data_IF_857629908433
#
_entry.id   IF_857629908433
#
_cell.length_a   1.000
_cell.length_b   1.000
_cell.length_c   1.000
_cell.angle_alpha   90.00
_cell.angle_beta   90.00
_cell.angle_gamma   90.00
#
_symmetry.space_group_name_H-M   'P 1'
#
loop_
_entity.id
_entity.type
_entity.pdbx_description
1 polymer ?
#
# COMPACT_ATOMS: atom_id res chain seq x y z
N UNK A 1 -53.63 -11.47 -93.28
CA UNK A 1 -53.58 -12.54 -92.49
C UNK A 1 -52.80 -12.95 -92.47
N UNK A 2 -52.49 -12.81 -90.99
CA UNK A 2 -51.78 -13.56 -89.78
C UNK A 2 -51.49 -13.30 -88.45
N UNK A 3 -52.37 -13.59 -87.83
CA UNK A 3 -52.25 -12.94 -85.88
C UNK A 3 -51.06 -13.74 -85.75
N UNK A 4 -50.17 -12.51 -85.08
CA UNK A 4 -49.19 -12.78 -84.42
C UNK A 4 -49.39 -13.08 -83.13
N UNK A 5 -48.82 -13.96 -82.01
CA UNK A 5 -49.74 -13.85 -80.55
C UNK A 5 -47.96 -13.24 -80.08
N UNK A 6 -48.68 -12.60 -79.34
CA UNK A 6 -47.34 -11.75 -78.16
C UNK A 6 -47.52 -12.51 -77.22
N UNK A 7 -46.68 -13.24 -76.25
CA UNK A 7 -46.84 -13.92 -75.17
C UNK A 7 -45.72 -13.11 -74.69
N UNK A 8 -46.62 -12.41 -73.78
CA UNK A 8 -45.60 -11.79 -72.52
C UNK A 8 -45.45 -12.43 -71.49
N UNK A 9 -44.07 -12.86 -71.03
CA UNK A 9 -43.11 -13.49 -70.06
C UNK A 9 -43.02 -12.51 -68.94
N UNK A 10 -44.04 -12.54 -67.68
CA UNK A 10 -43.75 -11.66 -66.49
C UNK A 10 -42.09 -12.42 -65.92
N UNK A 11 -41.45 -12.05 -65.83
CA UNK A 11 -40.45 -11.83 -64.93
C UNK A 11 -40.86 -11.57 -63.52
N UNK A 12 -41.32 -12.38 -62.88
CA UNK A 12 -41.30 -11.87 -60.93
C UNK A 12 -39.99 -11.47 -60.51
N UNK A 13 -38.94 -10.24 -60.13
CA UNK A 13 -38.04 -10.45 -59.70
C UNK A 13 -38.63 -10.21 -57.37
N UNK A 14 -38.12 -11.45 -57.46
CA UNK A 14 -37.96 -11.73 -56.31
C UNK A 14 -36.84 -10.66 -55.08
N UNK A 15 -37.40 -10.03 -55.37
CA UNK A 15 -35.81 -8.75 -54.20
C UNK A 15 -35.87 -9.84 -52.76
N UNK A 16 -35.21 -10.67 -52.40
CA UNK A 16 -34.77 -11.31 -51.32
C UNK A 16 -34.35 -10.08 -50.46
N UNK A 17 -34.75 -9.33 -49.20
CA UNK A 17 -34.46 -8.56 -48.70
C UNK A 17 -33.90 -9.54 -47.87
N UNK A 18 -32.03 -9.38 -47.98
CA UNK A 18 -31.13 -10.19 -46.80
C UNK A 18 -31.47 -8.93 -46.07
N UNK A 19 -31.57 -9.03 -44.78
CA UNK A 19 -31.94 -8.43 -43.24
C UNK A 19 -30.20 -9.12 -42.96
N UNK A 20 -29.17 -8.20 -43.11
CA UNK A 20 -28.12 -8.16 -42.39
C UNK A 20 -28.82 -7.71 -41.22
N UNK A 21 -28.57 -9.08 -40.08
CA UNK A 21 -28.65 -8.94 -38.75
C UNK A 21 -27.05 -8.46 -38.52
N UNK A 22 -26.86 -7.25 -38.43
CA UNK A 22 -25.99 -6.48 -37.69
C UNK A 22 -25.97 -7.48 -36.48
N UNK A 23 -25.18 -8.45 -36.36
CA UNK A 23 -24.47 -8.66 -34.52
C UNK A 23 -23.74 -7.65 -33.82
N UNK A 24 -24.36 -6.82 -33.81
CA UNK A 24 -23.79 -5.87 -33.03
C UNK A 24 -22.90 -7.03 -31.65
N UNK A 25 -21.24 -6.27 -32.39
CA UNK A 25 -20.86 -7.03 -31.08
C UNK A 25 -20.87 -6.46 -29.86
N UNK A 26 -21.44 -6.65 -29.08
CA UNK A 26 -22.02 -6.33 -27.95
C UNK A 26 -20.22 -5.28 -27.44
N UNK A 27 -20.23 -4.23 -27.30
CA UNK A 27 -19.03 -3.59 -27.10
C UNK A 27 -18.59 -3.81 -25.39
N UNK A 28 -18.12 -5.42 -25.32
CA UNK A 28 -17.43 -5.89 -24.14
C UNK A 28 -17.25 -4.66 -22.79
N UNK A 29 -18.41 -4.37 -21.74
CA UNK A 29 -18.18 -3.80 -21.38
C UNK A 29 -16.99 -3.26 -20.75
N UNK A 30 -15.94 -2.08 -20.84
CA UNK A 30 -14.44 -1.75 -20.43
C UNK A 30 -14.86 -2.03 -18.73
N UNK A 31 -13.77 -3.32 -18.20
CA UNK A 31 -13.98 -2.58 -16.68
C UNK A 31 -13.34 -1.43 -15.88
N UNK A 32 -14.25 -0.68 -15.24
CA UNK A 32 -13.82 0.30 -14.89
C UNK A 32 -13.34 0.54 -13.48
N UNK A 33 -11.90 0.99 -13.01
CA UNK A 33 -11.19 0.86 -11.64
C UNK A 33 -11.32 2.02 -11.18
N UNK A 34 -11.91 2.38 -10.24
CA UNK A 34 -12.37 3.65 -9.25
C UNK A 34 -11.10 3.42 -7.96
N UNK A 35 -9.94 4.18 -7.98
CA UNK A 35 -9.01 4.30 -6.72
C UNK A 35 -9.11 5.58 -6.01
N UNK A 36 -9.46 5.36 -4.78
CA UNK A 36 -9.95 6.73 -3.99
C UNK A 36 -9.07 6.33 -2.61
N UNK A 37 -7.48 7.32 -3.11
CA UNK A 37 -6.65 7.59 -1.98
C UNK A 37 -6.53 8.67 -1.29
N UNK A 38 -5.87 8.74 -0.34
CA UNK A 38 -5.63 10.27 0.74
C UNK A 38 -4.54 11.35 0.10
N UNK A 39 -4.94 12.25 -0.25
CA UNK A 39 -3.78 13.20 -0.88
C UNK A 39 -2.14 13.19 0.23
N UNK A 40 -1.38 13.37 -0.64
CA UNK A 40 -0.52 13.75 0.08
C UNK A 40 -0.30 14.30 0.69
N UNK A 41 0.00 14.16 2.65
CA UNK A 41 0.54 14.54 3.67
C UNK A 41 1.39 14.47 4.69
N UNK A 42 2.21 13.21 4.56
CA UNK A 42 3.29 12.77 4.85
C UNK A 42 3.52 11.67 3.70
N UNK A 43 5.40 11.36 3.78
CA UNK A 43 5.97 10.54 2.83
C UNK A 43 5.20 8.99 2.67
N UNK A 44 5.01 8.42 3.37
CA UNK A 44 4.29 6.90 3.44
C UNK A 44 3.13 7.12 2.58
N UNK A 45 1.94 8.28 2.67
CA UNK A 45 0.86 8.32 1.90
C UNK A 45 0.73 8.90 1.08
N UNK A 46 2.38 10.01 0.55
CA UNK A 46 2.22 10.29 -0.35
C UNK A 46 3.07 9.66 -1.55
N UNK A 47 3.83 8.54 -0.80
CA UNK A 47 3.96 7.48 -1.67
C UNK A 47 2.65 6.39 -2.49
N UNK A 48 1.87 5.84 -1.29
CA UNK A 48 0.72 5.33 -1.99
C UNK A 48 -0.08 6.36 -3.13
N UNK A 49 0.03 7.55 -2.93
CA UNK A 49 -0.93 8.51 -4.21
C UNK A 49 0.25 8.46 -5.22
N UNK A 50 1.24 8.72 -5.17
CA UNK A 50 2.49 8.27 -6.62
C UNK A 50 1.95 6.99 -6.94
N UNK A 51 2.07 5.98 -6.12
CA UNK A 51 1.99 4.47 -6.96
C UNK A 51 0.59 4.45 -7.64
N UNK A 52 -0.55 5.33 -7.21
CA UNK A 52 -1.62 4.93 -7.55
C UNK A 52 -1.33 5.28 -8.96
N UNK A 53 -0.96 6.53 -9.15
CA UNK A 53 -1.20 7.45 -10.37
C UNK A 53 0.33 7.02 -11.35
N UNK A 54 1.08 6.19 -11.10
CA UNK A 54 2.30 5.49 -12.10
C UNK A 54 1.56 3.93 -12.43
N UNK A 55 0.78 3.33 -11.79
CA UNK A 55 0.08 2.72 -11.60
C UNK A 55 -0.81 2.39 -12.64
N UNK A 56 -1.34 3.20 -12.73
CA UNK A 56 -2.54 3.88 -13.77
C UNK A 56 -2.06 4.38 -15.23
N UNK A 57 -0.71 5.02 -15.29
CA UNK A 57 -0.44 5.22 -16.05
C UNK A 57 0.62 4.34 -17.01
N UNK A 58 1.17 3.55 -16.16
CA UNK A 58 1.64 1.69 -16.94
C UNK A 58 0.50 0.91 -17.32
N UNK A 59 -0.41 0.65 -16.64
CA UNK A 59 -1.39 -0.29 -17.19
C UNK A 59 -2.05 0.71 -17.91
N UNK A 60 -2.81 1.36 -18.77
CA UNK A 60 -3.13 2.49 -19.51
C UNK A 60 -1.91 2.62 -20.96
N UNK A 61 -0.73 2.02 -20.50
CA UNK A 61 0.10 1.85 -21.64
C UNK A 61 0.45 0.97 -22.14
N UNK A 62 0.31 -0.72 -21.09
CA UNK A 62 -0.01 -1.83 -21.55
C UNK A 62 -0.88 -2.53 -22.09
N UNK A 63 -2.42 -1.93 -21.62
CA UNK A 63 -3.57 -2.48 -21.86
C UNK A 63 -4.42 -1.69 -22.40
N UNK A 64 -3.82 -1.09 -23.36
CA UNK A 64 -4.76 0.10 -24.12
C UNK A 64 -6.20 0.16 -24.65
N UNK A 65 -6.87 0.48 -24.30
CA UNK A 65 -8.92 0.69 -24.13
C UNK A 65 -9.17 -1.00 -23.52
N UNK A 66 -8.57 -1.66 -23.30
CA UNK A 66 -8.69 -2.47 -22.36
C UNK A 66 -9.29 -2.13 -20.58
N UNK A 67 -9.38 -1.16 -20.26
CA UNK A 67 -9.58 -1.09 -18.93
C UNK A 67 -9.69 0.46 -19.26
N UNK A 68 -11.12 1.05 -17.88
CA UNK A 68 -10.77 2.26 -17.79
C UNK A 68 -10.55 3.09 -16.43
N UNK A 69 -9.82 3.54 -16.07
CA UNK A 69 -9.03 4.03 -14.45
C UNK A 69 -9.25 5.41 -14.09
N UNK A 70 -9.93 5.61 -12.47
CA UNK A 70 -9.87 7.40 -11.95
C UNK A 70 -9.21 7.11 -11.00
N UNK A 71 -8.45 7.56 -11.06
CA UNK A 71 -7.82 8.23 -9.58
C UNK A 71 -8.39 9.54 -8.90
N UNK A 72 -8.56 9.44 -7.29
CA UNK A 72 -9.28 10.19 -6.96
C UNK A 72 -8.22 10.79 -5.95
N UNK A 73 -7.65 12.08 -5.22
CA UNK A 73 -7.21 11.99 -3.87
C UNK A 73 -7.85 13.19 -3.02
N UNK A 74 -7.90 12.91 -1.56
CA UNK A 74 -8.81 13.44 -0.84
C UNK A 74 -8.02 14.06 0.27
N UNK A 75 -8.07 15.46 0.69
CA UNK A 75 -7.23 16.34 1.55
C UNK A 75 -8.10 15.63 3.31
N UNK A 76 -9.20 14.62 3.29
CA UNK A 76 -9.70 14.05 4.39
C UNK A 76 -10.92 13.33 3.97
N UNK A 77 -11.71 12.54 5.01
CA UNK A 77 -12.42 11.29 4.78
C UNK A 77 -13.77 11.97 4.13
N UNK A 78 -14.11 13.12 4.33
CA UNK A 78 -15.07 13.97 3.88
C UNK A 78 -15.41 14.26 2.32
N UNK A 79 -13.96 14.78 1.81
CA UNK A 79 -13.56 14.67 0.15
C UNK A 79 -13.75 13.13 -0.23
N UNK A 80 -12.83 12.04 0.49
CA UNK A 80 -13.03 10.88 0.12
C UNK A 80 -14.20 10.22 -0.15
N UNK A 81 -15.28 10.42 0.90
CA UNK A 81 -16.73 9.60 0.77
C UNK A 81 -17.25 10.47 -0.55
N UNK A 82 -17.30 11.57 -0.66
CA UNK A 82 -17.65 12.39 -2.12
C UNK A 82 -17.18 12.18 -3.68
N UNK A 83 -16.18 11.55 -3.01
CA UNK A 83 -14.80 10.74 -4.35
C UNK A 83 -15.59 9.35 -4.43
N UNK A 84 -16.05 8.60 -3.50
CA UNK A 84 -16.07 7.26 -3.58
C UNK A 84 -17.71 7.27 -4.20
N UNK A 85 -18.83 8.60 -3.86
CA UNK A 85 -20.05 8.78 -4.61
C UNK A 85 -20.21 9.12 -5.98
N UNK A 86 -18.87 9.96 -6.25
CA UNK A 86 -18.41 10.21 -7.79
C UNK A 86 -17.91 9.38 -8.81
N UNK A 87 -17.43 8.34 -7.95
CA UNK A 87 -16.61 6.91 -9.06
C UNK A 87 -17.86 5.95 -8.62
N UNK A 88 -18.92 5.57 -7.92
CA UNK A 88 -20.16 5.29 -8.24
C UNK A 88 -21.04 5.81 -8.84
N UNK A 89 -20.93 7.02 -9.67
CA UNK A 89 -22.14 8.23 -10.10
C UNK A 89 -21.27 7.75 -11.74
N UNK A 90 -19.89 7.62 -11.46
CA UNK A 90 -19.36 7.28 -12.92
C UNK A 90 -19.83 5.71 -13.50
N UNK A 91 -20.41 4.62 -12.35
CA UNK A 91 -20.44 3.71 -12.71
C UNK A 91 -18.81 2.21 -12.98
N UNK A 92 -18.33 2.88 -11.62
CA UNK A 92 -17.26 1.82 -11.42
C UNK A 92 -17.55 0.10 -11.45
N UNK A 93 -16.69 -0.34 -11.60
CA UNK A 93 -16.84 -2.20 -11.39
C UNK A 93 -16.22 -2.80 -10.02
N UNK A 94 -15.08 -1.84 -10.26
CA UNK A 94 -14.26 -2.43 -8.92
C UNK A 94 -13.69 -0.80 -8.16
N UNK A 95 -13.60 -0.65 -6.58
CA UNK A 95 -12.93 0.16 -6.12
C UNK A 95 -11.93 -0.45 -5.42
N UNK A 96 -10.68 0.17 -5.36
CA UNK A 96 -9.46 0.54 -5.02
C UNK A 96 -9.79 1.31 -3.72
N UNK A 97 -9.58 1.20 -2.28
CA UNK A 97 -9.53 2.14 -1.20
C UNK A 97 -8.53 2.21 -0.49
N UNK A 98 -7.62 3.65 -0.23
CA UNK A 98 -7.20 3.50 1.09
C UNK A 98 -7.49 4.50 1.97
N UNK A 99 -8.75 4.12 3.05
CA UNK A 99 -9.63 5.06 3.42
C UNK A 99 -8.87 6.12 4.96
N UNK A 100 -8.70 7.06 4.27
CA UNK A 100 -7.91 8.27 5.15
C UNK A 100 -8.59 7.92 6.57
N UNK A 101 -9.76 7.77 6.89
CA UNK A 101 -10.11 6.80 8.20
C UNK A 101 -11.35 5.93 8.38
N UNK A 102 -10.79 4.79 8.74
CA UNK A 102 -11.92 3.79 8.72
C UNK A 102 -13.49 4.08 9.22
N UNK A 103 -13.62 4.63 9.99
CA UNK A 103 -15.01 4.54 10.56
C UNK A 103 -15.70 5.32 9.77
N UNK A 104 -15.82 6.73 9.60
CA UNK A 104 -16.31 7.49 8.32
C UNK A 104 -16.27 6.68 7.45
N UNK A 105 -15.44 6.11 6.42
CA UNK A 105 -15.50 5.69 5.44
C UNK A 105 -15.90 4.46 4.73
N UNK A 106 -16.58 3.66 6.09
CA UNK A 106 -17.13 2.07 6.39
C UNK A 106 -18.47 2.19 5.37
N UNK A 107 -19.39 3.35 6.10
CA UNK A 107 -20.49 3.18 5.50
C UNK A 107 -20.85 3.36 3.83
N UNK A 108 -19.58 4.16 2.93
CA UNK A 108 -20.17 4.52 1.63
C UNK A 108 -19.18 3.40 0.80
N UNK A 109 -18.10 3.12 1.46
CA UNK A 109 -17.46 1.19 0.89
C UNK A 109 -18.61 0.20 0.93
N UNK A 110 -19.46 0.40 2.05
CA UNK A 110 -20.46 -0.89 2.17
C UNK A 110 -21.58 -0.57 1.28
N UNK A 111 -22.12 0.92 0.49
CA UNK A 111 -22.83 1.53 -0.46
C UNK A 111 -22.81 1.18 -2.01
N UNK A 112 -21.16 1.01 -1.76
CA UNK A 112 -20.57 0.97 -3.42
C UNK A 112 -20.70 -0.51 -3.36
N UNK A 113 -20.25 -1.52 -2.57
CA UNK A 113 -19.99 -3.27 -2.35
C UNK A 113 -21.99 -3.65 -2.62
N UNK A 114 -23.40 -2.51 -1.84
CA UNK A 114 -24.32 -3.31 -1.95
C UNK A 114 -25.06 -2.94 -3.10
N UNK A 115 -23.87 -2.01 -3.76
CA UNK A 115 -24.45 -1.31 -5.74
C UNK A 115 -24.04 -2.67 -6.32
N UNK A 116 -23.26 -3.40 -6.05
CA UNK A 116 -22.38 -5.00 -7.00
C UNK A 116 -21.04 -4.22 -6.62
N UNK A 117 -20.18 -3.09 -6.42
CA UNK A 117 -19.21 -2.85 -7.04
C UNK A 117 -18.19 -3.93 -6.13
N UNK A 118 -17.15 -4.32 -7.19
CA UNK A 118 -16.19 -5.05 -5.97
C UNK A 118 -14.93 -4.29 -5.07
N UNK A 119 -15.23 -4.18 -3.90
CA UNK A 119 -14.10 -3.65 -3.36
C UNK A 119 -12.78 -4.22 -3.15
N UNK A 120 -11.63 -3.55 -2.77
CA UNK A 120 -10.33 -3.60 -2.25
C UNK A 120 -9.80 -2.82 -1.14
N UNK A 121 -9.68 -2.62 -0.39
CA UNK A 121 -9.29 -2.23 0.70
C UNK A 121 -7.82 -2.20 1.04
N UNK A 122 -7.30 -0.74 0.87
CA UNK A 122 -5.64 -1.13 1.51
C UNK A 122 -5.60 -0.63 2.13
N UNK A 123 -4.41 -1.44 3.30
CA UNK A 123 -3.84 -1.28 4.73
C UNK A 123 -4.91 -1.39 5.74
N UNK A 124 -5.71 -0.20 6.15
CA UNK A 124 -6.45 -0.10 7.40
C UNK A 124 -7.80 -0.74 6.89
N UNK A 125 -8.51 -1.80 7.66
CA UNK A 125 -9.28 -1.90 6.93
C UNK A 125 -10.80 -1.41 7.46
N UNK A 126 -11.91 -1.76 7.27
CA UNK A 126 -12.98 -1.01 7.92
C UNK A 126 -13.65 -1.47 9.16
N UNK A 127 -14.44 -0.69 9.95
CA UNK A 127 -15.32 -1.16 11.05
C UNK A 127 -16.25 -2.32 10.97
N UNK A 128 -17.13 -1.89 9.88
CA UNK A 128 -17.54 -2.94 9.21
C UNK A 128 -16.93 -4.67 8.93
N UNK A 129 -17.24 -5.05 9.08
CA UNK A 129 -16.56 -6.33 8.42
C UNK A 129 -17.61 -7.55 8.60
N UNK A 130 -19.05 -7.19 8.29
CA UNK A 130 -20.04 -8.06 8.28
C UNK A 130 -20.27 -8.92 6.24
N UNK A 131 -19.75 -7.77 5.34
CA UNK A 131 -19.73 -7.98 4.21
C UNK A 131 -18.41 -8.37 3.35
N UNK A 132 -18.36 -8.75 2.09
CA UNK A 132 -17.28 -9.09 1.80
C UNK A 132 -16.38 -7.80 0.77
N UNK A 133 -14.88 -8.24 1.23
CA UNK A 133 -14.05 -7.20 0.35
C UNK A 133 -12.52 -7.90 0.48
N UNK A 134 -11.55 -7.31 0.08
CA UNK A 134 -10.54 -7.51 -0.03
C UNK A 134 -9.73 -6.15 0.89
N UNK A 135 -9.38 -6.92 2.13
CA UNK A 135 -8.38 -6.29 3.16
C UNK A 135 -6.84 -6.29 2.24
N UNK A 136 -6.42 -5.86 1.45
CA UNK A 136 -4.65 -6.15 0.87
C UNK A 136 -4.03 -4.87 2.00
N UNK A 137 -3.54 -5.92 2.72
CA UNK A 137 -2.40 -4.90 3.59
C UNK A 137 -0.97 -5.48 3.93
N UNK A 138 0.23 -4.67 4.50
CA UNK A 138 1.35 -5.14 4.88
C UNK A 138 1.36 -6.27 6.33
N UNK A 139 2.41 -7.60 6.04
CA UNK A 139 2.61 -8.66 6.93
C UNK A 139 3.24 -7.18 8.47
N UNK A 140 2.10 -6.80 9.20
CA UNK A 140 3.16 -6.19 10.25
C UNK A 140 4.09 -6.88 11.62
N UNK A 141 3.79 -7.63 11.62
CA UNK A 141 3.90 -8.86 12.67
C UNK A 141 5.56 -9.20 11.99
N UNK A 142 5.68 -9.82 10.64
CA UNK A 142 6.49 -9.81 9.98
C UNK A 142 7.57 -8.75 10.09
N UNK A 143 7.38 -7.71 9.31
CA UNK A 143 8.07 -6.49 9.44
C UNK A 143 8.90 -6.53 10.90
N UNK A 144 8.01 -6.34 11.84
CA UNK A 144 8.25 -6.53 13.48
C UNK A 144 9.53 -7.44 13.95
N UNK A 145 9.27 -8.34 13.31
CA UNK A 145 10.16 -9.65 13.61
C UNK A 145 11.26 -9.75 12.75
N UNK A 146 11.73 -9.24 11.39
CA UNK A 146 12.71 -9.08 10.70
C UNK A 146 13.55 -8.37 11.39
N UNK A 147 13.08 -7.28 11.22
CA UNK A 147 13.73 -5.56 11.94
C UNK A 147 14.14 -6.29 13.65
N UNK A 148 14.09 -6.95 14.13
CA UNK A 148 13.94 -7.00 15.20
C UNK A 148 15.09 -8.60 15.34
N UNK A 149 14.95 -9.50 14.39
CA UNK A 149 16.28 -10.39 14.00
C UNK A 149 17.49 -9.48 13.68
N UNK A 150 17.35 -8.35 12.64
CA UNK A 150 18.55 -7.60 12.19
C UNK A 150 19.10 -6.91 13.09
N UNK A 151 18.23 -6.80 13.59
CA UNK A 151 19.25 -5.43 14.72
C UNK A 151 19.65 -6.63 15.81
N UNK A 152 19.11 -7.23 16.77
CA UNK A 152 19.52 -8.06 17.70
C UNK A 152 20.74 -8.70 16.98
N UNK A 153 21.23 -9.69 15.52
CA UNK A 153 22.40 -9.84 15.41
C UNK A 153 22.94 -9.19 15.28
N UNK A 154 22.97 -8.02 14.83
CA UNK A 154 23.72 -6.78 14.09
C UNK A 154 24.62 -6.18 15.68
N UNK A 155 23.73 -6.08 16.71
CA UNK A 155 24.07 -5.59 17.99
C UNK A 155 25.25 -6.48 18.15
N UNK A 156 24.77 -7.69 18.56
CA UNK A 156 25.71 -8.68 19.12
C UNK A 156 27.10 -9.10 18.32
N UNK A 157 26.86 -8.64 16.76
CA UNK A 157 27.93 -9.32 15.75
C UNK A 157 29.26 -8.21 16.67
N UNK A 158 28.67 -6.81 16.80
CA UNK A 158 29.71 -5.66 16.88
C UNK A 158 29.88 -5.37 18.62
N UNK A 159 29.10 -6.25 19.16
CA UNK A 159 29.28 -6.18 20.85
C UNK A 159 28.42 -5.00 21.55
N UNK A 160 27.47 -4.53 20.73
CA UNK A 160 26.37 -3.57 21.28
C UNK A 160 25.71 -4.60 22.00
N UNK A 161 25.18 -3.50 23.55
CA UNK A 161 24.18 -3.99 24.18
C UNK A 161 23.07 -3.16 24.56
N UNK A 162 22.76 -2.04 24.68
CA UNK A 162 22.21 -0.99 24.77
C UNK A 162 21.51 -0.26 23.69
N UNK A 163 19.94 -0.29 23.28
CA UNK A 163 19.05 -0.15 22.86
C UNK A 163 18.19 1.07 23.29
N UNK A 164 17.18 1.77 22.39
CA UNK A 164 15.88 2.24 22.19
C UNK A 164 15.10 2.10 21.27
N UNK A 165 13.96 2.01 21.67
CA UNK A 165 12.70 1.74 20.55
C UNK A 165 11.52 2.93 20.95
N UNK A 166 11.07 3.38 19.42
CA UNK A 166 10.19 4.27 19.14
C UNK A 166 8.39 3.80 18.18
N UNK A 167 8.01 3.54 18.82
CA UNK A 167 6.52 3.05 17.81
C UNK A 167 6.23 4.01 17.08
N UNK A 168 4.83 4.25 16.35
CA UNK A 168 4.24 5.01 15.68
C UNK A 168 2.77 5.86 16.49
N UNK A 169 1.63 5.06 16.50
CA UNK A 169 0.71 5.50 17.40
C UNK A 169 -0.04 4.13 18.04
N UNK A 170 -0.59 4.58 19.10
CA UNK A 170 -1.17 3.80 20.05
C UNK A 170 -2.39 2.67 19.31
N UNK A 171 -2.03 2.16 18.65
CA UNK A 171 -2.88 1.52 16.99
C UNK A 171 -2.31 -0.32 16.99
N UNK A 172 -3.15 -1.09 16.87
CA UNK A 172 -2.80 -2.60 16.73
C UNK A 172 -2.01 -2.41 15.77
N UNK A 173 -1.51 -1.89 14.69
CA UNK A 173 -0.58 -2.47 13.80
C UNK A 173 0.94 -1.90 14.46
N UNK A 174 0.87 -0.85 15.31
CA UNK A 174 2.05 -0.72 16.22
C UNK A 174 2.29 -1.70 16.87
N UNK A 175 1.25 -2.38 17.79
CA UNK A 175 1.46 -3.11 18.41
C UNK A 175 1.77 -4.35 18.22
N UNK A 176 1.29 -4.88 17.02
CA UNK A 176 1.75 -6.04 15.96
C UNK A 176 3.17 -5.77 15.86
N UNK A 177 3.82 -4.73 15.17
CA UNK A 177 4.91 -4.78 14.69
C UNK A 177 5.88 -4.94 16.32
N UNK A 178 5.75 -3.35 17.09
CA UNK A 178 6.66 -3.64 18.29
C UNK A 178 6.65 -5.03 18.84
N UNK A 179 5.75 -5.57 19.29
CA UNK A 179 5.85 -6.92 19.85
C UNK A 179 6.36 -8.19 19.07
N UNK A 180 6.60 -7.97 17.72
CA UNK A 180 7.74 -8.71 17.49
C UNK A 180 9.02 -8.74 16.91
N UNK A 181 8.78 -7.62 17.04
CA UNK A 181 10.55 -6.78 17.39
C UNK A 181 11.01 -7.05 18.94
N UNK A 182 10.02 -7.11 20.08
CA UNK A 182 10.65 -7.36 20.93
C UNK A 182 10.79 -9.05 21.27
N UNK A 183 10.23 -9.45 20.58
CA UNK A 183 10.18 -11.27 20.64
C UNK A 183 11.36 -11.78 20.46
N UNK A 184 11.47 -10.89 19.15
CA UNK A 184 13.12 -10.87 18.56
C UNK A 184 14.25 -10.79 19.83
N UNK A 185 14.00 -9.58 20.10
CA UNK A 185 15.25 -8.91 20.91
C UNK A 185 15.72 -9.36 22.21
N UNK A 186 14.17 -10.06 22.99
CA UNK A 186 14.31 -10.63 24.10
C UNK A 186 15.08 -12.06 23.83
N UNK A 187 15.38 -12.51 22.86
CA UNK A 187 16.19 -13.76 22.51
C UNK A 187 17.68 -13.64 22.83
N UNK A 188 18.21 -12.45 23.03
CA UNK A 188 19.54 -12.06 23.32
C UNK A 188 19.58 -11.61 24.64
N UNK A 189 19.66 -11.92 25.78
CA UNK A 189 19.23 -11.49 27.40
C UNK A 189 20.69 -10.33 27.40
N UNK A 190 21.53 -10.33 26.49
CA UNK A 190 22.76 -9.29 26.71
C UNK A 190 22.44 -7.77 26.48
N UNK A 191 21.30 -7.78 25.51
CA UNK A 191 20.48 -6.54 24.96
C UNK A 191 19.41 -6.17 25.84
N UNK A 192 20.07 -4.37 26.21
CA UNK A 192 19.18 -3.83 27.40
C UNK A 192 18.47 -2.46 26.50
N UNK A 193 16.97 -3.01 26.65
CA UNK A 193 16.38 -1.68 26.05
C UNK A 193 16.22 -0.65 27.49
N UNK A 194 16.85 0.39 27.00
CA UNK A 194 16.77 1.87 28.05
C UNK A 194 15.66 1.50 29.03
N UNK A 195 14.45 2.21 28.17
CA UNK A 195 13.64 2.53 28.70
C UNK A 195 13.05 1.22 29.32
N UNK A 196 13.19 0.36 29.60
CA UNK A 196 13.12 -0.79 30.34
C UNK A 196 11.95 -1.90 29.78
N UNK A 197 12.26 -3.02 29.57
CA UNK A 197 11.24 -4.30 29.21
C UNK A 197 11.14 -3.95 27.74
N UNK A 198 9.95 -4.04 27.57
CA UNK A 198 9.14 -3.66 26.21
C UNK A 198 8.36 -2.06 26.26
N UNK A 199 8.84 -1.47 27.13
CA UNK A 199 8.56 -0.06 27.18
C UNK A 199 9.35 0.96 25.48
N UNK A 200 8.38 1.75 25.10
CA UNK A 200 8.79 2.36 23.93
C UNK A 200 7.98 3.98 23.69
N UNK A 201 8.29 4.83 23.16
CA UNK A 201 7.58 6.16 23.25
C UNK A 201 7.11 6.26 21.75
N UNK A 202 5.94 6.50 21.62
CA UNK A 202 5.22 6.98 20.57
C UNK A 202 5.72 8.16 19.84
N UNK A 203 5.84 7.94 18.42
CA UNK A 203 7.00 8.80 17.37
C UNK A 203 5.49 9.01 16.23
N UNK A 204 4.55 9.28 16.27
CA UNK A 204 3.22 9.37 15.25
C UNK A 204 3.49 9.03 13.78
N UNK A 205 4.82 8.49 13.48
CA UNK A 205 5.06 7.76 12.02
C UNK A 205 5.93 9.61 12.01
N UNK A 206 6.07 10.35 12.79
CA UNK A 206 6.90 11.84 12.14
C UNK A 206 7.99 12.32 12.67
N UNK A 207 8.60 12.49 11.73
CA UNK A 207 10.04 13.52 11.22
C UNK A 207 10.44 14.21 12.68
N UNK A 208 9.93 15.09 13.23
CA UNK A 208 9.08 16.13 14.27
C UNK A 208 9.43 15.74 15.13
N UNK A 209 8.45 14.14 15.91
CA UNK A 209 8.51 13.51 16.97
C UNK A 209 9.34 12.72 16.97
N UNK A 210 10.27 12.07 15.72
CA UNK A 210 11.04 11.37 16.02
C UNK A 210 12.73 12.21 16.40
N UNK A 211 12.53 13.45 16.05
CA UNK A 211 13.44 14.30 16.04
C UNK A 211 13.02 14.62 17.82
N UNK A 212 12.53 15.33 18.29
CA UNK A 212 12.07 15.57 20.01
C UNK A 212 12.30 14.36 20.83
N UNK A 213 11.75 13.09 20.34
CA UNK A 213 12.48 11.54 21.19
C UNK A 213 13.55 11.11 21.53
N UNK A 214 13.97 11.72 20.40
CA UNK A 214 15.86 11.45 20.32
C UNK A 214 16.99 12.05 20.94
N UNK A 215 16.13 13.49 20.74
CA UNK A 215 16.85 14.83 21.65
C UNK A 215 16.69 14.92 23.63
N UNK A 216 15.49 14.53 23.61
CA UNK A 216 15.47 13.18 25.26
C UNK A 216 16.38 12.22 25.14
N UNK A 217 16.11 11.48 24.54
CA UNK A 217 17.02 10.26 24.62
C UNK A 217 18.52 10.64 25.07
N UNK A 218 18.65 11.02 24.17
CA UNK A 218 19.86 11.71 24.51
C UNK A 218 20.92 12.28 25.61
N UNK A 219 19.61 13.27 26.02
CA UNK A 219 20.01 14.15 27.57
C UNK A 219 19.82 12.52 28.38
N UNK A 220 18.95 12.05 28.28
CA UNK A 220 18.56 10.84 29.57
C UNK A 220 19.51 9.51 29.26
N UNK A 221 20.21 9.20 28.28
CA UNK A 221 20.81 8.35 28.68
C UNK A 221 22.44 8.38 28.08
N UNK A 222 23.29 8.24 28.85
CA UNK A 222 24.61 8.37 28.63
C UNK A 222 24.96 7.63 27.28
N UNK A 223 24.82 6.76 27.30
CA UNK A 223 25.33 5.64 26.05
C UNK A 223 23.98 5.09 25.60
N UNK A 224 24.16 4.90 23.90
CA UNK A 224 22.89 4.36 23.24
C UNK A 224 23.75 3.88 22.41
N UNK A 225 23.74 2.49 21.93
CA UNK A 225 24.21 1.67 20.82
C UNK A 225 23.53 1.73 19.26
N UNK A 226 21.74 1.34 19.39
CA UNK A 226 21.38 1.37 18.39
C UNK A 226 19.53 2.33 18.67
N UNK A 227 19.15 2.36 17.86
CA UNK A 227 17.94 2.85 18.00
C UNK A 227 16.86 2.25 16.73
N UNK A 228 15.81 1.98 17.51
CA UNK A 228 14.90 1.19 16.49
C UNK A 228 13.62 2.22 16.26
N UNK A 229 13.32 2.88 15.43
CA UNK A 229 11.95 3.45 14.60
C UNK A 229 10.94 2.89 14.29
N UNK A 230 10.60 2.08 13.71
CA UNK A 230 9.49 1.22 13.14
C UNK A 230 8.92 2.05 11.66
N UNK A 231 9.59 3.10 11.62
CA UNK A 231 9.66 4.24 10.19
C UNK A 231 10.62 5.00 9.78
N UNK A 232 10.47 5.12 8.43
CA UNK A 232 11.58 6.00 7.76
C UNK A 232 11.75 7.60 8.30
N UNK A 233 10.20 7.82 8.40
CA UNK A 233 10.40 8.95 8.28
C UNK A 233 10.58 9.46 9.89
N UNK A 234 10.38 8.79 11.16
CA UNK A 234 10.96 8.63 12.30
C UNK A 234 12.42 8.91 12.19
N UNK A 235 13.52 7.72 11.88
CA UNK A 235 14.63 7.37 11.28
C UNK A 235 15.10 8.42 11.01
N UNK A 236 14.33 9.67 10.09
CA UNK A 236 14.94 10.61 9.45
C UNK A 236 15.38 11.80 10.51
N UNK A 237 13.98 11.96 11.62
CA UNK A 237 14.23 12.52 12.97
C UNK A 237 15.47 12.29 13.68
N UNK A 238 15.15 11.12 13.98
CA UNK A 238 16.19 10.46 15.04
C UNK A 238 17.54 10.48 14.78
N UNK A 239 17.72 10.65 13.04
CA UNK A 239 19.75 10.53 12.60
C UNK A 239 19.34 12.26 12.69
N UNK A 240 18.77 13.26 12.58
CA UNK A 240 19.22 15.14 12.12
C UNK A 240 19.27 14.89 13.98
N UNK A 241 18.82 14.38 15.26
CA UNK A 241 19.20 14.82 16.46
C UNK A 241 20.82 14.32 16.62
N UNK A 242 20.98 12.65 16.23
CA UNK A 242 22.29 12.54 16.17
C UNK A 242 22.84 13.09 15.88
N UNK A 243 22.65 13.66 14.73
CA UNK A 243 24.07 14.56 13.78
C UNK A 243 24.44 15.86 14.67
N UNK A 244 22.76 16.63 15.06
CA UNK A 244 23.26 17.61 16.09
C UNK A 244 23.69 17.87 17.01
N UNK A 245 23.53 16.88 17.96
CA UNK A 245 24.79 16.12 18.98
C UNK A 245 26.17 15.79 18.65
N UNK A 246 26.08 15.46 17.86
CA UNK A 246 27.67 14.81 17.87
C UNK A 246 27.91 13.94 18.46
N UNK A 247 27.12 12.75 19.09
CA UNK A 247 27.31 11.96 19.78
C UNK A 247 27.89 10.29 18.67
N UNK A 248 28.71 9.65 19.12
CA UNK A 248 29.59 8.90 18.34
C UNK A 248 29.22 7.37 18.90
N UNK A 249 28.93 7.28 19.97
CA UNK A 249 27.98 5.67 20.43
C UNK A 249 26.88 5.06 20.02
N UNK A 250 26.16 5.72 19.08
CA UNK A 250 25.46 5.19 18.21
C UNK A 250 25.61 4.23 17.01
N UNK A 251 25.79 3.28 16.80
CA UNK A 251 26.24 2.70 15.83
C UNK A 251 25.18 1.91 14.79
N UNK A 252 23.78 1.87 15.14
CA UNK A 252 22.96 1.43 14.15
C UNK A 252 21.88 2.29 14.63
N UNK A 253 21.04 2.87 13.53
CA UNK A 253 19.14 3.25 13.42
C UNK A 253 18.69 2.46 12.11
N UNK A 254 17.67 2.09 12.88
CA UNK A 254 17.09 1.02 12.14
C UNK A 254 15.77 1.61 11.64
N UNK A 255 15.10 2.38 10.57
CA UNK A 255 13.80 2.41 10.57
C UNK A 255 12.79 1.50 9.89
N UNK A 256 11.87 1.60 9.11
CA UNK A 256 10.75 0.52 8.56
C UNK A 256 10.25 1.22 6.87
N UNK A 257 8.88 0.29 6.66
CA UNK A 257 8.87 0.84 5.61
C UNK A 257 9.31 0.59 4.17
N UNK A 258 10.86 1.11 3.95
CA UNK A 258 11.32 0.98 3.07
C UNK A 258 11.22 2.08 2.28
N UNK A 259 11.88 3.57 2.61
CA UNK A 259 12.01 4.49 1.77
C UNK A 259 12.85 5.03 1.02
N UNK A 260 12.81 5.47 -0.42
CA UNK A 260 13.59 5.93 -1.36
C UNK A 260 14.88 6.44 -0.02
N UNK A 261 14.79 7.51 0.59
CA UNK A 261 16.12 8.29 1.31
C UNK A 261 16.36 6.86 2.57
N UNK A 262 16.11 5.83 2.61
CA UNK A 262 16.33 4.95 3.44
C UNK A 262 17.11 3.88 2.39
N UNK A 263 16.95 3.58 1.15
CA UNK A 263 17.48 2.47 0.20
C UNK A 263 18.57 3.47 -0.26
N UNK A 264 18.81 4.57 -0.84
CA UNK A 264 19.84 5.66 -0.87
C UNK A 264 20.44 5.54 0.39
N UNK A 265 20.26 5.93 1.73
CA UNK A 265 21.20 5.54 2.67
C UNK A 265 22.15 4.19 2.59
N UNK A 266 21.57 3.15 2.44
CA UNK A 266 22.03 1.78 2.64
C UNK A 266 22.96 1.78 1.31
N UNK A 267 22.59 2.15 -0.21
CA UNK A 267 23.25 2.32 -1.07
C UNK A 267 24.81 2.91 -0.84
N UNK A 268 24.83 4.09 -0.14
CA UNK A 268 25.44 4.56 -0.29
C UNK A 268 26.10 4.32 0.88
N UNK A 269 25.91 3.24 1.57
CA UNK A 269 26.78 3.14 3.07
C UNK A 269 27.14 3.59 4.31
N UNK A 270 25.83 4.46 4.24
CA UNK A 270 26.04 5.54 5.50
C UNK A 270 26.38 4.41 6.87
N UNK A 271 27.17 5.18 7.55
CA UNK A 271 27.57 4.69 9.16
C UNK A 271 26.53 4.05 9.83
N UNK A 272 25.04 4.87 10.16
CA UNK A 272 24.58 4.67 11.00
C UNK A 272 23.12 3.44 10.30
N UNK A 273 22.79 3.76 8.87
CA UNK A 273 21.87 2.71 8.75
C UNK A 273 22.46 1.73 7.82
N UNK A 274 21.91 0.46 7.62
CA UNK A 274 21.93 -0.72 7.46
C UNK A 274 21.58 -1.36 6.85
N UNK A 275 20.10 -1.44 6.73
CA UNK A 275 18.90 -1.96 6.57
C UNK A 275 17.75 -1.22 6.82
N UNK A 276 16.45 -1.55 6.12
CA UNK A 276 15.32 -1.36 6.57
C UNK A 276 14.02 -2.55 6.19
N UNK A 277 13.03 -2.68 6.55
CA UNK A 277 12.12 -3.29 6.58
C UNK A 277 10.90 -3.14 5.71
N UNK A 278 10.38 -3.91 4.66
CA UNK A 278 9.59 -3.25 3.75
C UNK A 278 8.11 -3.22 4.31
N UNK A 279 7.45 -1.84 4.21
CA UNK A 279 6.04 -1.89 4.12
C UNK A 279 5.44 -0.70 2.96
N UNK A 280 5.67 -1.12 1.87
CA UNK A 280 6.14 -0.12 0.45
C UNK A 280 4.66 -0.06 0.32
N UNK A 281 4.59 1.57 -0.06
CA UNK A 281 3.18 2.17 -0.37
C UNK A 281 2.89 1.80 -1.81
N UNK A 282 3.46 0.81 -2.62
CA UNK A 282 3.05 0.16 -3.60
C UNK A 282 2.15 -0.96 -3.37
N UNK A 283 1.50 -1.52 -2.35
CA UNK A 283 0.32 -2.09 -1.97
C UNK A 283 -1.03 -1.78 -2.71
N UNK A 284 -0.75 -0.15 -2.86
CA UNK A 284 -2.22 0.23 -3.51
C UNK A 284 -1.91 -0.06 -5.20
N UNK A 285 -0.56 -0.15 -5.95
CA UNK A 285 -0.16 -0.94 -7.47
C UNK A 285 -0.59 -2.30 -7.34
N UNK A 286 -0.63 -3.35 -6.46
CA UNK A 286 -0.94 -4.36 -6.24
C UNK A 286 -2.31 -4.20 -6.02
N UNK A 287 -3.14 -3.91 -5.73
CA UNK A 287 -4.70 -3.79 -5.55
C UNK A 287 -5.17 -3.51 -6.20
N UNK A 288 -4.50 -2.98 -7.24
CA UNK A 288 -4.82 -2.02 -8.88
C UNK A 288 -4.73 -3.55 -9.59
N UNK A 289 -3.63 -3.75 -9.69
CA UNK A 289 -3.30 -5.44 -10.27
C UNK A 289 -4.28 -6.61 -9.81
N UNK A 290 -4.96 -6.49 -9.01
CA UNK A 290 -5.98 -7.35 -8.10
C UNK A 290 -7.28 -7.42 -9.20
N UNK A 291 -7.42 -6.14 -9.14
CA UNK A 291 -8.82 -5.83 -9.68
C UNK A 291 -8.14 -6.39 -11.22
N UNK A 292 -7.57 -5.99 -11.93
CA UNK A 292 -7.17 -6.96 -13.49
C UNK A 292 -7.81 -8.42 -13.57
N UNK A 293 -7.03 -9.09 -12.28
CA UNK A 293 -6.83 -9.82 -12.31
C UNK A 293 -8.29 -10.87 -11.89
N UNK A 294 -9.32 -10.41 -11.10
CA UNK A 294 -9.93 -10.44 -10.42
C UNK A 294 -11.22 -10.45 -12.18
N UNK A 295 -10.71 -9.09 -12.90
CA UNK A 295 -11.69 -8.86 -14.26
C UNK A 295 -11.39 -10.34 -15.82
N UNK A 296 -9.78 -10.20 -15.71
CA UNK A 296 -9.47 -11.69 -16.62
C UNK A 296 -10.06 -13.01 -15.84
N UNK A 297 -10.48 -12.96 -14.90
CA UNK A 297 -10.92 -14.35 -14.35
C UNK A 297 -9.69 -15.37 -13.75
N UNK A 298 -8.83 -14.38 -13.35
CA UNK A 298 -7.24 -15.07 -12.91
C UNK A 298 -7.27 -15.28 -11.69
N UNK A 299 -8.43 -14.74 -10.97
CA UNK A 299 -8.67 -14.43 -9.10
C UNK A 299 -10.00 -14.68 -9.24
N UNK A 300 -10.84 -14.96 -7.91
CA UNK A 300 -11.96 -15.05 -7.83
C UNK A 300 -12.26 -14.26 -7.30
N UNK A 301 -13.88 -14.09 -7.73
CA UNK A 301 -14.36 -12.29 -7.45
C UNK A 301 -15.74 -13.06 -6.18
N UNK A 302 -15.67 -14.49 -5.45
CA UNK A 302 -16.45 -14.60 -4.41
C UNK A 302 -16.23 -13.99 -3.18
N UNK A 303 -15.18 -13.23 -2.81
CA UNK A 303 -14.77 -12.92 -1.85
C UNK A 303 -16.27 -11.77 -1.85
N UNK A 304 -16.35 -10.63 -3.05
CA UNK A 304 -17.97 -9.95 -3.10
C UNK A 304 -18.94 -10.56 -2.31
N UNK A 305 -19.39 -11.68 -2.82
CA UNK A 305 -20.32 -12.29 -1.73
C UNK A 305 -20.21 -12.82 -0.59
N UNK A 306 -19.16 -12.89 -0.08
CA UNK A 306 -18.60 -13.65 1.25
C UNK A 306 -19.24 -12.72 2.36
N UNK A 307 -19.67 -13.30 3.46
CA UNK A 307 -20.08 -12.56 4.97
C UNK A 307 -19.06 -12.23 5.43
N UNK A 308 -18.27 -11.90 5.10
CA UNK A 308 -16.64 -11.43 5.66
C UNK A 308 -15.59 -11.02 4.92
N UNK A 309 -14.74 -10.41 5.08
CA UNK A 309 -13.58 -9.70 4.48
C UNK A 309 -12.70 -11.07 3.89
N UNK A 310 -12.01 -11.13 3.20
CA UNK A 310 -10.59 -12.11 3.02
C UNK A 310 -8.78 -10.96 2.88
N UNK A 311 -8.65 -11.38 3.82
CA UNK A 311 -7.40 -10.66 3.95
C UNK A 311 -6.18 -11.62 2.57
N UNK A 312 -5.63 -10.62 2.21
CA UNK A 312 -4.31 -10.59 1.33
C UNK A 312 -3.12 -10.17 2.30
N UNK A 313 -2.27 -10.71 2.65
CA UNK A 313 -1.20 -9.93 3.40
C UNK A 313 -0.19 -10.32 2.25
N UNK A 314 0.78 -9.03 2.15
CA UNK A 314 1.79 -8.62 1.46
C UNK A 314 2.79 -9.31 2.27
N UNK A 315 3.99 -9.62 1.99
CA UNK A 315 5.35 -10.43 3.00
C UNK A 315 5.96 -8.94 2.97
N UNK A 316 6.66 -8.86 4.61
CA UNK A 316 7.66 -7.33 4.92
C UNK A 316 9.18 -8.58 5.02
N UNK A 317 9.63 -7.68 3.58
CA UNK A 317 11.20 -8.22 3.64
C UNK A 317 12.18 -7.05 4.17
N UNK A 318 13.60 -7.88 4.70
CA UNK A 318 14.70 -7.25 5.28
C UNK A 318 15.42 -6.90 3.63
N UNK A 319 15.61 -5.41 3.42
CA UNK A 319 15.97 -4.89 2.40
C UNK A 319 17.71 -4.35 3.14
N UNK A 320 18.70 -4.74 2.43
CA UNK A 320 19.94 -4.13 2.95
C UNK A 320 20.96 -4.21 1.40
N UNK A 321 22.38 -3.89 2.13
CA UNK A 321 22.99 -3.90 1.10
C UNK A 321 23.03 -4.68 0.00
N UNK A 322 22.61 -6.04 0.18
CA UNK A 322 23.10 -7.12 -0.82
C UNK A 322 21.36 -7.15 -2.25
N UNK A 323 20.29 -6.51 -1.59
CA UNK A 323 19.37 -6.61 -1.95
C UNK A 323 18.19 -5.00 -2.63
N UNK A 324 19.00 -4.10 -1.98
CA UNK A 324 18.60 -2.74 -2.24
C UNK A 324 18.37 -2.38 -3.41
N UNK A 325 19.06 -2.32 -4.02
CA UNK A 325 18.97 -2.87 -5.91
C UNK A 325 17.31 -3.56 -6.73
N UNK A 326 16.87 -4.16 -5.58
CA UNK A 326 15.67 -5.12 -6.29
C UNK A 326 14.37 -4.01 -6.09
N UNK A 327 14.24 -3.08 -5.07
CA UNK A 327 13.42 -2.35 -3.99
C UNK A 327 13.65 -0.92 -4.74
N UNK A 328 14.70 -0.86 -5.13
CA UNK A 328 15.17 0.36 -5.47
C UNK A 328 14.59 1.36 -6.47
N UNK A 329 13.16 2.44 -6.74
CA UNK A 329 12.66 3.20 -8.07
C UNK A 329 13.41 4.69 -7.45
N UNK A 330 14.40 4.88 -8.86
CA UNK A 330 14.62 5.68 -8.75
C UNK A 330 13.56 7.58 -9.06
N UNK A 331 12.40 7.46 -9.49
CA UNK A 331 11.22 8.23 -9.84
C UNK A 331 10.44 7.96 -8.44
N UNK A 332 10.51 7.09 -7.64
CA UNK A 332 9.64 7.38 -6.47
C UNK A 332 9.59 8.34 -5.61
N UNK A 333 8.61 9.17 -5.07
CA UNK A 333 8.69 10.05 -3.90
C UNK A 333 8.90 9.32 -2.71
N UNK A 334 8.81 8.07 -2.44
CA UNK A 334 8.83 7.37 -1.09
C UNK A 334 10.02 6.90 -1.65
#
# INVERSE_FOLDING_TARGET
MRRVLIIALCMVFAAGMVFAQGVSEDAADVPKIGIAVPSPDHGWTGGIGWWADKAVEELKEQYPGKYEFKVLHADGYAKQISDVEDLMVWGMDYLVILPHESAPLTPVVKEAHDSGVKCIVVDRGLTDTSFGYINLAGNNSEMGKVSGIFVRDYMKEHGLTKYVAMGGMPVVIDGERMNAFFDEMQKEPSLVNLAGGRNYDFADWSTQKGLELMENYIQKYPEIHAVYCQDDDVMTGVLQAIKESGRKDIKLVFGGAGSKAAYEMIMNDDPLVKATATYHPSMVYDAIMYCLDVAEGRKSDAFHTASKPTSVVLPSVLVDKSNVMDHYDAGSVF
#
